data_IF_925863889753
#
_entry.id   IF_925863889753
#
_cell.length_a   1.000
_cell.length_b   1.000
_cell.length_c   1.000
_cell.angle_alpha   90.00
_cell.angle_beta   90.00
_cell.angle_gamma   90.00
#
_symmetry.space_group_name_H-M   'P 1'
#
loop_
_entity.id
_entity.type
_entity.pdbx_description
1 polymer ?
#
# COMPACT_ATOMS: atom_id res chain seq x y z
N UNK A 1 -13.88 -11.96 -1.15
CA UNK A 1 -12.45 -12.13 -1.57
C UNK A 1 -12.32 -11.57 -2.70
N UNK A 2 -11.11 -10.39 -2.17
CA UNK A 2 -10.70 -8.98 -3.79
C UNK A 2 -9.96 -9.98 -4.92
N UNK A 3 -10.22 -9.76 -5.49
CA UNK A 3 -9.74 -9.97 -6.81
C UNK A 3 -8.37 -9.86 -7.02
N UNK A 4 -7.58 -10.48 -6.83
CA UNK A 4 -6.20 -10.29 -6.93
C UNK A 4 -5.50 -10.43 -8.62
N UNK A 5 -5.16 -9.54 -9.40
CA UNK A 5 -4.77 -9.14 -10.60
C UNK A 5 -3.81 -9.11 -11.04
N UNK A 6 -2.44 -8.93 -10.29
CA UNK A 6 -1.35 -8.98 -10.41
C UNK A 6 -0.70 -8.76 -9.58
N UNK A 7 0.73 -9.08 -9.07
CA UNK A 7 1.28 -9.20 -7.86
C UNK A 7 2.41 -8.69 -8.06
N UNK A 8 2.69 -7.90 -9.11
CA UNK A 8 4.10 -7.27 -9.63
C UNK A 8 4.48 -6.10 -8.64
N UNK A 9 4.93 -5.45 -8.72
CA UNK A 9 5.38 -4.03 -7.45
C UNK A 9 4.79 -4.25 -6.22
N UNK A 10 4.18 -5.25 -5.84
CA UNK A 10 3.76 -5.29 -4.33
C UNK A 10 4.85 -4.67 -3.14
N UNK A 11 5.50 -5.58 -3.45
CA UNK A 11 6.72 -5.30 -2.44
C UNK A 11 7.46 -3.66 -2.85
N UNK A 12 7.64 -3.53 -3.76
CA UNK A 12 8.51 -1.99 -3.85
C UNK A 12 7.56 -0.90 -3.09
N UNK A 13 5.96 -1.68 -3.19
CA UNK A 13 5.10 -0.44 -2.86
C UNK A 13 4.58 -0.42 -1.25
N UNK A 14 4.88 -2.23 -0.39
CA UNK A 14 5.39 -2.02 0.63
C UNK A 14 6.80 -1.31 1.36
N UNK A 15 7.44 -1.67 0.67
CA UNK A 15 9.08 -0.50 1.33
C UNK A 15 8.73 0.92 1.10
N UNK A 16 8.01 1.63 -0.25
CA UNK A 16 7.74 2.22 -0.46
C UNK A 16 6.90 3.35 0.52
N UNK A 17 5.71 2.63 0.80
CA UNK A 17 4.81 3.05 1.64
C UNK A 17 5.33 3.04 3.13
N UNK A 18 6.00 1.84 3.85
CA UNK A 18 6.68 2.00 4.95
C UNK A 18 7.37 3.00 5.62
N UNK A 19 8.64 3.07 4.18
CA UNK A 19 9.53 4.36 4.36
C UNK A 19 9.02 5.22 4.73
N UNK A 20 8.30 5.85 3.91
CA UNK A 20 7.08 7.20 3.82
C UNK A 20 6.97 7.35 4.97
N UNK A 21 5.78 6.46 5.81
CA UNK A 21 5.25 6.38 7.09
C UNK A 21 6.34 6.69 8.19
N UNK A 22 7.07 5.94 8.16
CA UNK A 22 8.31 5.73 9.05
C UNK A 22 8.98 7.67 9.03
N UNK A 23 9.25 8.28 8.10
CA UNK A 23 9.80 9.54 7.52
C UNK A 23 9.13 10.50 7.83
N UNK A 24 7.39 10.14 7.94
CA UNK A 24 6.30 10.99 8.54
C UNK A 24 6.16 10.79 10.06
N UNK A 25 7.32 10.26 10.92
CA UNK A 25 6.73 10.23 12.02
C UNK A 25 6.05 9.06 12.68
N UNK A 26 5.20 7.88 11.98
CA UNK A 26 4.68 7.01 12.13
C UNK A 26 5.31 5.81 13.00
N UNK A 27 4.60 4.99 13.83
CA UNK A 27 5.06 4.14 14.84
C UNK A 27 5.46 3.11 13.34
N UNK A 28 6.20 1.92 13.65
CA UNK A 28 6.09 1.06 12.87
C UNK A 28 5.57 -0.04 13.31
N UNK A 29 4.44 -0.06 13.67
CA UNK A 29 3.10 -0.96 13.65
C UNK A 29 2.01 0.07 12.36
N UNK A 30 2.02 1.62 12.73
CA UNK A 30 0.96 2.02 11.66
C UNK A 30 1.59 1.86 10.71
N UNK A 31 3.07 2.60 10.20
CA UNK A 31 3.44 2.23 8.77
C UNK A 31 3.65 0.70 8.46
N UNK A 32 3.20 -0.41 9.24
CA UNK A 32 3.12 -1.92 8.33
C UNK A 32 1.57 -1.80 8.15
N UNK A 33 0.34 -1.18 8.95
CA UNK A 33 -0.72 -1.05 8.41
C UNK A 33 -0.80 -0.68 7.65
N UNK A 34 -0.27 0.58 6.92
CA UNK A 34 -0.31 1.36 5.86
C UNK A 34 0.44 0.89 5.13
N UNK A 35 1.46 0.42 4.98
CA UNK A 35 1.94 -0.46 4.06
C UNK A 35 1.24 -1.31 3.37
N UNK A 36 0.63 -2.39 4.10
CA UNK A 36 -0.14 -3.78 3.70
C UNK A 36 -1.39 -3.40 3.00
N UNK A 37 -2.03 -1.66 3.42
CA UNK A 37 -3.26 -1.50 2.86
C UNK A 37 -2.74 -1.16 1.04
N UNK A 38 -1.59 -0.12 1.23
CA UNK A 38 -0.77 0.24 -0.03
C UNK A 38 -1.12 -1.18 -1.05
N UNK A 39 -0.06 -1.88 -0.57
CA UNK A 39 0.23 -3.35 -1.44
C UNK A 39 -0.95 -3.95 -1.35
N UNK A 40 -1.99 -4.28 -0.60
CA UNK A 40 -3.62 -4.46 -1.41
C UNK A 40 -3.97 -3.50 -1.96
N UNK A 41 -4.29 -2.78 -2.13
CA UNK A 41 -4.32 -1.84 -3.62
C UNK A 41 -4.01 -1.98 -4.48
N UNK A 42 -2.89 -1.94 -4.64
CA UNK A 42 -1.98 -2.52 -6.41
C UNK A 42 -2.21 -3.61 -6.59
N UNK A 43 -2.07 -4.78 -6.04
CA UNK A 43 -2.15 -5.86 -6.01
C UNK A 43 -3.84 -6.64 -6.78
N UNK A 44 -4.67 -5.41 -6.14
CA UNK A 44 -5.97 -5.07 -7.48
C UNK A 44 -6.07 -4.27 -8.38
N UNK A 45 -4.70 -4.38 -9.04
CA UNK A 45 -4.81 -3.23 -10.33
C UNK A 45 -4.33 -4.52 -11.39
N UNK A 46 -4.79 -4.12 -12.88
CA UNK A 46 -3.95 -4.68 -13.62
C UNK A 46 -2.58 -4.25 -13.79
N UNK A 47 -1.55 -4.46 -14.23
CA UNK A 47 -0.17 -4.12 -14.18
C UNK A 47 0.52 -3.64 -13.21
N UNK A 48 1.45 -2.42 -13.13
CA UNK A 48 2.56 -1.95 -12.37
C UNK A 48 1.83 -0.73 -11.99
N UNK A 49 0.77 -1.10 -10.92
CA UNK A 49 -0.03 -0.04 -10.53
C UNK A 49 0.42 0.95 -9.66
N UNK A 50 0.37 2.56 -9.75
CA UNK A 50 0.66 2.96 -8.05
C UNK A 50 -0.39 2.96 -7.39
N UNK A 51 -0.23 3.34 -6.03
CA UNK A 51 -1.10 3.99 -5.05
C UNK A 51 -1.84 5.59 -4.89
N UNK A 52 -3.01 5.98 -5.04
CA UNK A 52 -2.79 7.56 -4.72
C UNK A 52 -3.77 7.51 -3.28
N UNK A 53 -3.07 8.65 -2.90
CA UNK A 53 -3.48 9.11 -1.33
C UNK A 53 -5.15 9.17 -0.93
N UNK A 54 -5.80 9.07 -2.07
CA UNK A 54 -7.13 9.03 -2.04
C UNK A 54 -7.77 7.51 -1.93
N UNK A 55 -7.22 6.95 -2.58
CA UNK A 55 -7.34 5.01 -2.64
C UNK A 55 -7.22 4.53 -1.18
N UNK A 56 -5.75 5.46 -0.59
CA UNK A 56 -5.27 4.42 0.57
C UNK A 56 -6.07 5.10 1.96
N UNK A 57 -6.59 6.57 1.53
CA UNK A 57 -7.64 7.37 2.40
C UNK A 57 -8.96 6.35 2.51
N UNK A 58 -9.56 5.99 1.43
CA UNK A 58 -10.80 5.34 0.92
C UNK A 58 -11.01 3.87 1.98
N UNK A 59 -9.55 2.49 2.30
CA UNK A 59 -8.82 1.22 2.31
C UNK A 59 -8.89 1.46 4.10
N UNK A 60 -8.16 2.88 4.82
CA UNK A 60 -8.15 2.37 5.69
C UNK A 60 -9.00 3.62 6.71
N UNK A 61 -10.15 3.71 6.19
CA UNK A 61 -11.28 4.14 7.23
C UNK A 61 -12.51 2.77 7.75
#
# INVERSE_FOLDING_TARGET
AQDVFDVSGAGDTVIGAFTLALAAGAKMQDAAKVSNFAAGIVVGKVGIGVVTREELLARVR
#
